data_IF_978021594730
#
_entry.id   IF_978021594730
#
_cell.length_a   1.000
_cell.length_b   1.000
_cell.length_c   1.000
_cell.angle_alpha   90.00
_cell.angle_beta   90.00
_cell.angle_gamma   90.00
#
_symmetry.space_group_name_H-M   'P 1'
#
loop_
_entity.id
_entity.type
_entity.pdbx_description
1 polymer ?
#
# COMPACT_ATOMS: atom_id res chain seq x y z
N UNK A 1 22.57 -50.77 13.02
CA UNK A 1 21.91 -49.16 13.48
C UNK A 1 20.60 -49.19 13.04
N UNK A 2 19.15 -49.79 13.13
CA UNK A 2 18.09 -49.59 12.99
C UNK A 2 17.55 -47.68 12.46
N UNK A 3 17.42 -47.54 11.41
CA UNK A 3 17.02 -46.10 11.16
C UNK A 3 15.48 -46.51 11.85
N UNK A 4 14.53 -45.34 12.19
CA UNK A 4 13.40 -45.44 12.66
C UNK A 4 12.98 -44.24 11.55
N UNK A 5 12.15 -44.86 10.67
CA UNK A 5 11.82 -44.25 9.34
C UNK A 5 10.45 -43.58 10.05
N UNK A 6 9.58 -43.70 10.94
CA UNK A 6 8.84 -42.74 11.33
C UNK A 6 9.52 -41.39 12.01
N UNK A 7 10.45 -41.70 12.53
CA UNK A 7 10.98 -40.30 12.80
C UNK A 7 11.68 -39.64 11.99
N UNK A 8 12.34 -39.68 11.18
CA UNK A 8 12.04 -39.41 9.34
C UNK A 8 11.46 -38.64 9.02
N UNK A 9 10.14 -39.18 8.87
CA UNK A 9 9.16 -38.99 8.09
C UNK A 9 8.64 -37.37 8.69
N UNK A 10 8.59 -37.62 9.97
CA UNK A 10 8.06 -36.64 10.89
C UNK A 10 8.81 -35.12 11.09
N UNK A 11 10.10 -35.33 11.04
CA UNK A 11 11.03 -34.53 10.71
C UNK A 11 11.32 -33.90 9.82
N UNK A 12 10.88 -34.50 8.72
CA UNK A 12 10.79 -34.31 7.30
C UNK A 12 9.59 -33.13 6.78
N UNK A 13 8.54 -33.83 7.19
CA UNK A 13 7.28 -33.27 7.24
C UNK A 13 6.88 -31.69 7.87
N UNK A 14 7.78 -31.38 9.24
CA UNK A 14 8.19 -30.39 10.05
C UNK A 14 9.13 -29.27 9.50
N UNK A 15 9.71 -29.79 8.67
CA UNK A 15 10.72 -29.45 7.85
C UNK A 15 10.06 -28.50 6.56
N UNK A 16 9.31 -29.06 6.08
CA UNK A 16 8.44 -28.72 4.84
C UNK A 16 6.71 -27.52 5.65
N UNK A 17 6.82 -27.78 6.72
CA UNK A 17 5.58 -26.67 6.93
C UNK A 17 6.49 -25.63 7.58
N UNK A 18 7.60 -25.48 7.88
CA UNK A 18 8.68 -24.89 8.59
C UNK A 18 9.11 -23.79 7.04
N UNK A 19 8.99 -24.41 6.14
CA UNK A 19 9.61 -23.74 4.62
C UNK A 19 8.27 -23.01 4.08
N UNK A 20 7.26 -23.78 4.19
CA UNK A 20 5.42 -23.13 3.57
C UNK A 20 5.52 -22.21 4.60
N UNK A 21 5.62 -22.08 6.08
CA UNK A 21 5.43 -20.72 6.91
C UNK A 21 6.52 -19.79 6.97
N UNK A 22 7.92 -20.08 6.17
CA UNK A 22 9.24 -19.16 6.78
C UNK A 22 8.96 -18.19 4.73
N UNK A 23 8.26 -19.04 3.88
CA UNK A 23 8.12 -18.61 2.56
C UNK A 23 6.82 -17.44 2.36
N UNK A 24 6.06 -18.10 2.81
CA UNK A 24 4.71 -17.14 3.48
C UNK A 24 4.78 -15.70 4.40
N UNK A 25 5.81 -16.02 5.26
CA UNK A 25 6.64 -14.37 5.49
C UNK A 25 7.28 -14.35 4.94
N UNK A 26 8.26 -14.03 4.50
CA UNK A 26 8.66 -13.83 3.35
C UNK A 26 7.74 -13.14 2.36
N UNK A 27 6.87 -13.75 1.44
CA UNK A 27 6.32 -12.75 0.98
C UNK A 27 5.67 -11.66 1.48
N UNK A 28 4.83 -11.64 3.23
CA UNK A 28 4.62 -10.34 3.68
C UNK A 28 5.81 -9.71 3.61
N UNK A 29 7.18 -9.74 4.04
CA UNK A 29 7.96 -9.27 4.62
C UNK A 29 8.72 -8.66 3.22
N UNK A 30 8.49 -8.82 2.32
CA UNK A 30 9.15 -8.52 0.88
C UNK A 30 7.89 -7.83 -0.23
N UNK A 31 6.74 -7.61 0.41
CA UNK A 31 5.86 -7.11 -0.44
C UNK A 31 6.34 -5.50 -0.28
N UNK A 32 6.45 -5.07 -1.99
CA UNK A 32 6.98 -3.91 -2.29
C UNK A 32 6.20 -2.55 -1.27
N UNK A 33 6.64 -1.64 -1.12
CA UNK A 33 6.35 -0.16 -0.53
C UNK A 33 5.63 -0.11 -1.80
N UNK A 34 4.55 0.70 -1.10
CA UNK A 34 3.06 1.44 -2.43
C UNK A 34 4.00 2.93 -2.87
N UNK A 35 4.33 3.20 -3.72
CA UNK A 35 4.47 4.26 -4.86
C UNK A 35 3.86 5.16 -3.89
N UNK A 36 4.54 6.55 -3.31
CA UNK A 36 3.80 7.90 -2.84
C UNK A 36 2.91 8.34 -3.77
N UNK A 37 1.68 8.73 -3.66
CA UNK A 37 0.79 9.24 -4.20
C UNK A 37 0.23 10.61 -3.67
N UNK A 38 0.50 11.68 -4.96
CA UNK A 38 0.30 12.92 -4.64
C UNK A 38 -0.76 13.50 -5.46
N UNK A 39 -1.83 14.29 -4.69
CA UNK A 39 -3.52 14.55 -5.40
C UNK A 39 -3.56 15.89 -5.59
N UNK A 40 -3.45 16.56 -6.33
CA UNK A 40 -4.03 17.88 -6.59
C UNK A 40 -5.40 17.88 -7.39
N UNK A 41 -6.06 18.93 -6.70
CA UNK A 41 -7.88 19.24 -7.21
C UNK A 41 -7.84 20.53 -8.27
N UNK A 42 -6.80 21.04 -8.89
CA UNK A 42 -6.88 21.59 -9.85
C UNK A 42 -5.16 22.71 -9.67
N UNK A 43 -5.32 23.15 -10.98
CA UNK A 43 -3.85 23.48 -11.42
C UNK A 43 -3.08 24.65 -10.63
N UNK A 44 -3.40 25.44 -10.00
CA UNK A 44 -3.20 26.00 -8.75
C UNK A 44 -3.10 25.43 -7.69
N UNK A 45 -3.69 24.28 -7.28
CA UNK A 45 -4.01 23.64 -5.73
C UNK A 45 -2.34 22.90 -5.96
N UNK A 46 -2.23 23.14 -4.55
CA UNK A 46 -1.07 22.81 -3.99
C UNK A 46 -0.85 20.96 -4.28
N UNK A 47 0.20 20.59 -4.64
CA UNK A 47 0.12 18.92 -4.05
C UNK A 47 0.06 18.59 -3.01
N UNK A 48 -1.36 17.89 -2.70
CA UNK A 48 -0.97 17.19 -1.05
C UNK A 48 -0.87 15.60 -1.18
N UNK A 49 0.06 15.03 -0.36
CA UNK A 49 0.05 13.43 0.04
C UNK A 49 -1.17 12.82 0.56
N UNK A 50 -2.20 11.76 -0.87
CA UNK A 50 -2.87 11.24 -0.82
C UNK A 50 -3.29 10.42 0.40
N UNK A 51 -4.83 10.71 1.08
CA UNK A 51 -4.92 9.75 2.07
C UNK A 51 -5.94 8.44 1.58
N UNK A 52 -5.95 8.78 0.10
CA UNK A 52 -6.92 7.60 -0.05
C UNK A 52 -6.88 7.40 -1.80
N UNK A 53 -6.44 6.01 -2.55
CA UNK A 53 -6.29 5.60 -3.62
C UNK A 53 -6.83 6.78 -4.57
N UNK A 54 -6.46 6.88 -5.44
CA UNK A 54 -6.68 7.96 -6.58
C UNK A 54 -8.51 7.40 -7.21
N UNK A 55 -9.48 8.33 -7.18
CA UNK A 55 -10.54 8.24 -7.52
C UNK A 55 -10.78 7.46 -8.64
N UNK A 56 -11.66 6.18 -8.92
CA UNK A 56 -11.76 6.02 -10.48
C UNK A 56 -12.30 6.84 -12.06
N UNK A 57 -12.46 8.27 -11.20
CA UNK A 57 -12.81 9.47 -12.17
C UNK A 57 -11.67 9.97 -12.24
N UNK A 58 -10.92 9.83 -11.75
CA UNK A 58 -9.38 10.58 -11.82
C UNK A 58 -8.50 10.10 -12.78
N UNK A 59 -7.57 10.92 -13.08
CA UNK A 59 -6.38 10.39 -13.68
C UNK A 59 -4.96 10.45 -13.16
N UNK A 60 -4.37 9.77 -13.15
CA UNK A 60 -3.18 9.22 -13.07
C UNK A 60 -2.07 9.06 -13.45
N UNK A 61 -1.01 9.76 -13.71
CA UNK A 61 0.54 9.77 -13.95
C UNK A 61 1.47 9.54 -13.02
N UNK A 62 2.70 8.50 -13.65
CA UNK A 62 3.64 7.65 -13.10
C UNK A 62 4.74 8.83 -13.42
N UNK A 63 5.74 9.01 -12.44
CA UNK A 63 6.69 9.45 -12.67
C UNK A 63 7.65 8.65 -11.88
N UNK A 64 8.64 8.30 -12.61
CA UNK A 64 10.25 7.42 -12.12
C UNK A 64 11.27 8.27 -12.00
N UNK A 65 12.31 7.43 -11.37
CA UNK A 65 13.91 8.11 -10.95
C UNK A 65 13.68 9.20 -9.77
N UNK A 66 12.88 9.37 -9.11
CA UNK A 66 12.46 9.92 -7.47
C UNK A 66 13.49 9.67 -6.71
N UNK A 67 14.18 10.53 -6.13
CA UNK A 67 15.23 10.01 -5.16
C UNK A 67 14.81 10.32 -3.45
N UNK A 68 14.64 9.08 -2.65
CA UNK A 68 13.40 8.80 -1.51
C UNK A 68 14.59 8.71 -0.31
N UNK A 69 15.63 9.23 -0.50
CA UNK A 69 16.75 9.15 0.18
C UNK A 69 17.41 7.89 0.49
N UNK A 70 18.09 7.72 -1.35
CA UNK A 70 19.45 6.54 -1.12
C UNK A 70 18.12 5.30 -2.47
N UNK A 71 17.22 5.46 -2.35
CA UNK A 71 16.23 4.33 -3.47
C UNK A 71 15.76 5.45 -4.51
N UNK A 72 15.61 4.79 -5.46
CA UNK A 72 14.82 5.53 -6.27
C UNK A 72 13.64 4.83 -6.68
N UNK A 73 12.49 5.42 -6.79
CA UNK A 73 11.13 4.87 -6.75
C UNK A 73 10.14 5.98 -7.60
N UNK A 74 9.08 5.29 -7.99
CA UNK A 74 8.31 5.93 -8.64
C UNK A 74 7.49 6.79 -7.99
N UNK A 75 6.73 7.81 -8.43
CA UNK A 75 5.76 8.73 -7.83
C UNK A 75 4.11 8.63 -8.51
N UNK A 76 3.50 8.55 -7.71
CA UNK A 76 2.31 8.77 -8.50
C UNK A 76 1.54 9.95 -8.28
N UNK A 77 1.06 10.39 -9.23
CA UNK A 77 0.36 11.88 -9.54
C UNK A 77 -0.99 11.28 -9.68
N UNK A 78 -1.98 12.26 -9.17
CA UNK A 78 -3.99 11.75 -9.16
C UNK A 78 -4.48 13.30 -9.29
N UNK A 79 -4.73 13.09 -10.50
CA UNK A 79 -5.54 13.97 -10.67
C UNK A 79 -7.08 14.47 -10.73
N UNK A 80 -7.71 15.15 -9.53
CA UNK A 80 -9.03 14.93 -9.15
C UNK A 80 -10.34 15.26 -10.40
N UNK A 81 -11.28 14.63 -10.90
CA UNK A 81 -11.95 14.70 -11.57
C UNK A 81 -13.11 15.34 -10.70
N UNK A 82 -13.81 16.52 -11.12
CA UNK A 82 -15.28 16.76 -10.11
C UNK A 82 -16.14 15.93 -10.56
N UNK A 83 -17.28 16.42 -10.03
CA UNK A 83 -18.80 15.25 -9.73
C UNK A 83 -19.01 14.90 -11.69
N UNK A 84 -19.23 15.94 -12.22
CA UNK A 84 -19.43 15.25 -13.77
C UNK A 84 -17.92 14.76 -14.37
N UNK A 85 -17.17 14.34 -13.99
CA UNK A 85 -16.46 14.13 -14.65
C UNK A 85 -15.22 15.20 -15.78
N UNK A 86 -15.06 15.68 -15.47
CA UNK A 86 -14.35 16.96 -15.77
C UNK A 86 -13.12 17.31 -14.83
N UNK A 87 -12.19 17.78 -15.48
CA UNK A 87 -11.13 18.48 -15.12
C UNK A 87 -11.03 19.77 -14.74
N UNK A 88 -11.37 20.30 -13.89
CA UNK A 88 -10.93 21.96 -13.58
C UNK A 88 -9.67 22.04 -14.36
N UNK A 89 -9.27 23.14 -15.01
CA UNK A 89 -7.98 23.80 -16.15
C UNK A 89 -8.05 25.24 -16.04
N UNK A 90 -6.59 25.67 -15.83
CA UNK A 90 -7.18 27.42 -15.85
C UNK A 90 -6.82 27.32 -17.45
N UNK A 91 -7.53 28.62 -17.49
CA UNK A 91 -7.68 29.50 -18.80
C UNK A 91 -6.22 30.14 -19.24
N UNK A 92 -5.86 29.74 -19.99
CA UNK A 92 -4.62 30.46 -20.81
C UNK A 92 -4.35 32.09 -20.11
N UNK A 93 -3.10 32.39 -20.35
CA UNK A 93 -2.20 33.63 -19.43
C UNK A 93 -3.25 34.30 -18.32
N UNK A 94 -4.05 34.31 -17.28
CA UNK A 94 -4.77 35.16 -17.18
C UNK A 94 -4.36 36.14 -16.59
N UNK A 95 -4.90 37.87 -17.47
CA UNK A 95 -4.24 38.98 -17.41
C UNK A 95 -3.47 39.50 -16.24
N UNK A 96 -2.41 39.70 -15.96
CA UNK A 96 -1.53 40.39 -14.79
C UNK A 96 -2.38 40.81 -13.77
N UNK A 97 -3.28 41.76 -14.16
CA UNK A 97 -4.21 42.91 -13.21
C UNK A 97 -5.30 41.61 -12.19
N UNK A 98 -5.83 41.01 -13.34
CA UNK A 98 -6.70 39.87 -12.46
C UNK A 98 -6.36 38.93 -11.50
N UNK A 99 -4.83 38.56 -12.11
CA UNK A 99 -4.05 37.96 -11.10
C UNK A 99 -4.05 38.54 -9.59
N UNK A 100 -3.19 39.79 -9.50
CA UNK A 100 -3.33 40.56 -8.47
C UNK A 100 -5.14 40.99 -7.82
N UNK A 101 -6.07 41.28 -8.52
CA UNK A 101 -7.33 41.15 -7.76
C UNK A 101 -7.51 40.23 -7.22
N UNK A 102 -7.64 39.16 -7.37
CA UNK A 102 -7.48 37.78 -6.74
C UNK A 102 -6.75 37.21 -5.49
N UNK A 103 -5.56 37.72 -5.66
CA UNK A 103 -4.54 37.40 -4.44
C UNK A 103 -4.98 38.49 -3.54
N UNK A 104 -5.20 40.08 -3.65
CA UNK A 104 -6.04 40.41 -2.92
C UNK A 104 -7.11 40.41 -2.09
N UNK A 105 -7.99 39.77 -3.08
CA UNK A 105 -9.20 38.86 -2.55
C UNK A 105 -8.78 37.67 -1.84
N UNK A 106 -8.30 36.86 -1.91
CA UNK A 106 -8.01 35.51 -0.92
C UNK A 106 -7.34 36.11 0.35
N UNK A 107 -6.36 36.95 0.20
CA UNK A 107 -5.50 37.56 0.97
C UNK A 107 -6.60 38.30 2.17
N UNK A 108 -7.98 39.36 1.63
CA UNK A 108 -8.42 40.07 3.05
C UNK A 108 -9.80 38.48 3.30
N UNK A 109 -9.97 37.37 2.60
CA UNK A 109 -11.32 36.56 2.58
C UNK A 109 -10.01 35.67 3.87
N UNK A 110 -8.82 35.54 3.58
CA UNK A 110 -8.05 34.24 4.95
C UNK A 110 -8.13 35.18 6.19
N UNK A 111 -7.76 36.83 5.78
CA UNK A 111 -7.36 37.75 7.33
C UNK A 111 -8.83 37.79 8.28
N UNK A 112 -9.76 37.78 7.44
CA UNK A 112 -11.40 38.09 7.46
C UNK A 112 -11.88 37.22 8.01
N UNK A 113 -11.97 36.01 8.05
CA UNK A 113 -11.64 34.59 8.07
C UNK A 113 -11.12 33.92 9.61
N UNK A 114 -10.04 34.67 9.85
CA UNK A 114 -9.27 34.76 10.61
C UNK A 114 -9.62 35.52 12.21
N UNK A 115 -9.82 36.75 11.64
CA UNK A 115 -10.79 37.79 12.89
C UNK A 115 -12.17 37.30 12.94
N UNK A 116 -13.12 36.17 12.52
CA UNK A 116 -14.44 35.55 12.70
C UNK A 116 -13.98 34.52 13.76
N UNK A 117 -12.95 33.71 13.38
CA UNK A 117 -12.62 32.53 14.43
C UNK A 117 -11.79 33.35 15.55
N UNK A 118 -11.19 34.65 16.24
CA UNK A 118 -10.82 34.88 16.91
C UNK A 118 -12.14 35.60 17.35
N UNK A 119 -12.95 35.67 16.86
CA UNK A 119 -14.31 36.15 17.12
C UNK A 119 -15.58 35.70 17.99
N UNK A 120 -15.35 34.02 17.55
CA UNK A 120 -15.94 32.51 17.73
C UNK A 120 -17.16 32.74 16.96
N UNK A 121 -17.34 33.20 15.83
CA UNK A 121 -18.15 33.40 14.61
C UNK A 121 -17.94 31.96 13.71
N UNK A 122 -18.66 31.54 13.42
CA UNK A 122 -18.32 30.86 11.69
C UNK A 122 -17.57 31.56 10.73
N UNK A 123 -16.67 30.34 10.50
CA UNK A 123 -16.09 31.15 9.08
C UNK A 123 -16.75 31.18 8.34
N UNK A 124 -16.27 31.92 6.81
CA UNK A 124 -17.25 32.51 6.34
C UNK A 124 -16.46 31.42 4.87
N UNK A 125 -17.70 30.60 4.03
CA UNK A 125 -17.45 30.19 2.69
C UNK A 125 -16.35 30.57 1.75
N UNK A 126 -15.66 29.90 1.70
CA UNK A 126 -14.61 31.00 0.19
C UNK A 126 -15.84 31.14 -1.29
N UNK A 127 -15.64 32.11 -1.38
CA UNK A 127 -16.22 32.85 -2.90
C UNK A 127 -16.27 31.15 -4.20
N UNK A 128 -17.26 31.44 -4.48
CA UNK A 128 -17.24 30.32 -5.68
C UNK A 128 -16.32 30.53 -6.51
N UNK A 129 -15.25 29.27 -7.49
CA UNK A 129 -14.68 29.83 -8.40
C UNK A 129 -14.77 30.58 -9.47
N UNK A 130 -13.94 31.23 -9.62
CA UNK A 130 -14.18 32.27 -11.05
C UNK A 130 -15.16 31.51 -11.97
N UNK A 131 -15.78 32.31 -12.95
CA UNK A 131 -16.14 31.55 -14.06
C UNK A 131 -15.21 31.67 -15.15
N UNK A 132 -13.94 31.59 -14.89
CA UNK A 132 -12.86 31.79 -15.90
C UNK A 132 -12.50 30.31 -15.96
N UNK A 133 -12.35 29.32 -14.57
CA UNK A 133 -12.33 27.77 -14.32
C UNK A 133 -13.02 27.23 -15.71
N UNK A 134 -12.31 26.64 -16.63
CA UNK A 134 -13.07 25.85 -17.64
C UNK A 134 -12.74 24.04 -17.13
N UNK A 135 -14.35 23.60 -17.46
CA UNK A 135 -14.07 22.21 -17.06
C UNK A 135 -13.19 21.62 -18.41
N UNK A 136 -12.45 20.48 -18.23
CA UNK A 136 -12.09 20.09 -19.68
C UNK A 136 -12.06 18.11 -19.52
N UNK A 137 -12.93 17.54 -20.60
CA UNK A 137 -13.31 16.10 -20.27
C UNK A 137 -11.68 15.63 -20.36
N UNK A 138 -12.30 14.51 -20.11
CA UNK A 138 -11.05 13.31 -19.76
C UNK A 138 -10.21 13.34 -21.16
N UNK A 139 -9.17 12.94 -21.56
CA UNK A 139 -8.51 12.83 -22.78
C UNK A 139 -8.44 14.25 -23.80
N UNK A 140 -9.11 15.04 -23.31
CA UNK A 140 -8.62 16.63 -24.08
C UNK A 140 -7.56 16.80 -24.72
N UNK A 141 -7.29 17.38 -25.49
CA UNK A 141 -5.98 18.23 -25.64
C UNK A 141 -5.63 19.03 -24.26
N UNK A 142 -6.58 19.79 -24.21
CA UNK A 142 -6.55 20.96 -22.92
C UNK A 142 -6.06 20.33 -22.08
N UNK A 143 -6.58 19.11 -21.81
CA UNK A 143 -6.23 18.65 -20.70
C UNK A 143 -4.98 17.70 -20.64
N UNK A 144 -4.43 17.07 -21.90
CA UNK A 144 -2.95 16.48 -21.80
C UNK A 144 -2.33 17.79 -21.67
N UNK A 145 -2.14 19.12 -21.92
CA UNK A 145 -1.30 20.19 -21.89
C UNK A 145 -1.58 20.53 -20.44
N UNK A 146 -3.08 20.72 -19.69
CA UNK A 146 -2.97 21.03 -18.56
C UNK A 146 -1.82 19.63 -17.31
N UNK A 147 -2.08 18.36 -17.67
CA UNK A 147 -1.25 17.18 -16.86
C UNK A 147 -0.04 17.52 -17.45
N UNK A 148 1.04 17.60 -18.57
CA UNK A 148 2.22 17.80 -18.66
C UNK A 148 2.96 18.95 -18.15
N UNK A 149 1.99 20.37 -18.17
CA UNK A 149 2.49 21.35 -17.83
C UNK A 149 2.65 20.99 -16.26
N UNK A 150 1.40 20.67 -15.52
CA UNK A 150 1.45 19.94 -14.01
C UNK A 150 2.61 18.98 -13.35
N UNK A 151 2.26 18.17 -14.02
CA UNK A 151 3.93 16.82 -14.26
C UNK A 151 5.22 17.50 -14.03
N UNK A 152 5.25 18.57 -15.19
CA UNK A 152 6.59 19.71 -15.14
C UNK A 152 7.11 20.11 -13.91
N UNK A 153 6.14 20.74 -13.41
CA UNK A 153 6.28 21.60 -12.26
C UNK A 153 6.42 21.23 -11.02
N UNK A 154 5.84 19.78 -11.18
CA UNK A 154 5.82 18.59 -10.51
C UNK A 154 7.64 18.78 -9.27
N UNK A 155 7.48 18.95 -8.04
CA UNK A 155 9.17 19.43 -7.50
C UNK A 155 8.49 18.09 -5.99
N UNK A 156 9.05 17.56 -5.71
CA UNK A 156 9.22 17.05 -4.25
C UNK A 156 9.79 17.57 -3.33
N UNK A 157 9.27 18.36 -2.62
CA UNK A 157 9.73 19.47 -1.47
C UNK A 157 10.10 18.51 -0.07
N UNK A 158 10.91 18.48 0.92
CA UNK A 158 11.22 18.41 1.66
C UNK A 158 10.14 17.76 2.92
N UNK A 159 9.43 19.12 3.08
CA UNK A 159 7.75 19.01 3.38
C UNK A 159 7.01 17.77 3.32
N UNK A 160 6.88 17.41 1.66
CA UNK A 160 6.07 16.46 0.86
C UNK A 160 6.98 14.93 1.24
N UNK A 161 8.20 15.08 1.11
CA UNK A 161 9.05 13.74 1.68
C UNK A 161 8.61 13.39 2.73
N UNK A 162 8.60 14.47 3.82
CA UNK A 162 8.42 13.72 5.67
C UNK A 162 6.95 13.15 5.82
N UNK A 163 5.69 14.06 5.04
CA UNK A 163 4.53 13.60 4.95
C UNK A 163 4.10 12.26 4.01
N UNK A 164 5.03 12.23 3.05
CA UNK A 164 4.98 11.13 2.47
C UNK A 164 5.20 9.64 2.98
N UNK A 165 6.53 9.71 3.54
CA UNK A 165 6.72 8.97 4.53
C UNK A 165 6.28 8.51 5.76
N UNK A 166 6.00 9.75 6.51
CA UNK A 166 4.66 9.21 7.55
C UNK A 166 3.25 8.12 7.17
N UNK A 167 2.85 9.10 6.16
CA UNK A 167 2.28 8.08 5.52
C UNK A 167 1.90 7.07 5.40
N UNK A 168 3.17 6.79 3.88
CA UNK A 168 3.70 5.15 3.72
C UNK A 168 4.14 4.58 4.87
N UNK A 169 4.20 4.74 6.08
CA UNK A 169 4.76 3.85 7.37
C UNK A 169 3.71 3.20 7.41
N UNK A 170 1.98 3.97 7.53
CA UNK A 170 1.13 3.40 8.00
C UNK A 170 -0.04 2.35 7.14
N UNK A 171 0.35 2.81 5.84
CA UNK A 171 -0.01 2.52 4.07
C UNK A 171 0.43 1.05 4.12
N UNK A 172 1.93 1.64 4.17
CA UNK A 172 2.67 -0.32 4.78
C UNK A 172 2.14 -1.76 5.10
N UNK A 173 1.85 -0.46 6.27
CA UNK A 173 1.50 -1.49 7.60
C UNK A 173 -0.18 -1.89 7.10
N UNK A 174 -1.21 -1.17 6.79
CA UNK A 174 -2.58 -1.57 6.20
C UNK A 174 -2.72 -2.51 5.17
N UNK A 175 -1.53 -2.72 4.03
CA UNK A 175 -1.46 -3.50 3.14
C UNK A 175 -1.00 -4.83 2.99
N UNK A 176 0.25 -4.61 4.83
CA UNK A 176 0.57 -5.68 5.36
C UNK A 176 -0.28 -6.83 5.65
N UNK A 177 -1.13 -5.94 6.56
CA UNK A 177 -2.45 -6.82 7.56
C UNK A 177 -3.40 -7.05 6.50
N UNK A 178 -3.14 -6.63 5.63
CA UNK A 178 -4.56 -7.37 4.01
C UNK A 178 -3.78 -8.50 3.37
N UNK A 179 -2.33 -8.54 3.50
CA UNK A 179 -1.82 -9.34 3.07
C UNK A 179 -1.80 -10.60 3.99
N UNK A 180 -2.03 -10.03 5.45
CA UNK A 180 -1.63 -11.41 6.30
C UNK A 180 -3.19 -11.78 6.48
N UNK A 181 -3.85 -11.19 5.85
CA UNK A 181 -5.53 -11.43 5.69
C UNK A 181 -5.93 -12.75 4.75
N UNK A 182 -4.78 -12.75 3.56
CA UNK A 182 -5.22 -13.26 2.09
C UNK A 182 -4.33 -14.22 2.43
N UNK A 183 -3.12 -14.38 2.75
CA UNK A 183 -2.14 -15.15 2.98
C UNK A 183 -2.37 -16.53 4.56
N UNK A 184 -2.77 -15.79 5.18
CA UNK A 184 -2.37 -16.83 6.67
C UNK A 184 -3.27 -17.67 6.56
N UNK A 185 -4.73 -17.88 5.41
CA UNK A 185 -5.54 -18.90 5.65
C UNK A 185 -5.03 -20.05 4.36
N UNK A 186 -4.17 -19.66 4.07
CA UNK A 186 -3.73 -20.78 2.48
C UNK A 186 -2.59 -21.00 3.24
N UNK A 187 -1.56 -20.39 3.84
CA UNK A 187 -0.47 -21.04 5.03
C UNK A 187 -1.16 -21.94 5.87
N UNK A 188 -1.85 -21.48 6.78
CA UNK A 188 -2.92 -22.44 7.54
C UNK A 188 -3.55 -23.37 6.94
N UNK A 189 -3.79 -23.48 5.89
CA UNK A 189 -4.51 -24.80 5.16
C UNK A 189 -3.63 -25.68 4.55
N UNK A 190 -2.44 -25.22 4.20
CA UNK A 190 -1.52 -25.92 3.40
C UNK A 190 -0.35 -26.76 4.26
N UNK A 191 -0.50 -25.93 5.86
CA UNK A 191 0.48 -26.50 7.14
C UNK A 191 -0.76 -27.47 7.60
N UNK A 192 -2.09 -27.37 7.55
CA UNK A 192 -3.16 -28.42 7.71
C UNK A 192 -3.33 -29.47 7.48
N UNK A 193 -3.30 -29.49 5.99
CA UNK A 193 -3.39 -30.57 5.13
C UNK A 193 -2.24 -31.75 5.09
N UNK A 194 -0.54 -31.07 5.27
CA UNK A 194 0.96 -31.49 5.14
C UNK A 194 0.72 -32.48 6.50
N UNK A 195 0.10 -32.02 7.71
CA UNK A 195 0.04 -32.29 8.64
C UNK A 195 -1.09 -33.72 8.86
N UNK A 196 -2.27 -33.80 7.89
CA UNK A 196 -3.34 -34.87 7.72
C UNK A 196 -2.56 -36.10 7.18
N UNK A 197 -2.18 -35.15 6.07
CA UNK A 197 -1.71 -36.08 5.37
C UNK A 197 -0.43 -37.02 5.48
N UNK A 198 0.57 -36.57 6.37
CA UNK A 198 1.67 -37.42 7.15
C UNK A 198 0.70 -38.38 8.12
N UNK A 199 0.03 -37.62 9.16
CA UNK A 199 -0.41 -38.75 9.88
C UNK A 199 -0.78 -39.90 9.56
N UNK A 200 -2.25 -39.97 8.32
CA UNK A 200 -3.00 -40.36 7.85
C UNK A 200 -2.06 -41.55 7.25
N UNK A 201 -0.84 -41.05 6.24
CA UNK A 201 -0.22 -42.04 5.32
C UNK A 201 0.82 -43.12 6.67
N UNK A 202 1.17 -42.21 7.92
CA UNK A 202 1.62 -42.79 9.17
C UNK A 202 0.96 -43.81 9.28
N UNK A 203 -0.43 -43.67 9.39
CA UNK A 203 -1.59 -44.69 10.03
C UNK A 203 -1.67 -45.96 8.62
N UNK A 204 -1.76 -45.55 7.35
CA UNK A 204 -1.59 -46.40 6.36
C UNK A 204 -0.25 -47.48 6.52
N UNK A 205 0.65 -46.71 6.69
CA UNK A 205 2.25 -47.61 6.27
C UNK A 205 1.98 -48.84 8.06
N UNK A 206 1.52 -47.98 9.29
CA UNK A 206 1.86 -48.85 10.23
C UNK A 206 1.00 -49.98 10.10
N UNK A 207 -0.22 -49.73 9.45
CA UNK A 207 -1.18 -50.65 9.26
C UNK A 207 -1.08 -51.89 8.27
N UNK A 208 -0.12 -51.43 6.91
CA UNK A 208 0.39 -52.32 6.29
C UNK A 208 1.92 -53.46 6.91
N UNK A 209 2.21 -52.70 7.59
CA UNK A 209 3.50 -52.96 8.65
C UNK A 209 3.23 -54.16 9.42
N UNK A 210 1.87 -54.38 10.09
CA UNK A 210 1.22 -55.04 10.67
C UNK A 210 2.38 -54.79 12.46
N UNK A 211 2.78 -53.54 12.69
CA UNK A 211 2.98 -53.49 13.82
C UNK A 211 2.41 -52.92 15.00
N UNK A 212 2.37 -53.57 15.74
CA UNK A 212 1.13 -52.98 16.92
C UNK A 212 1.79 -51.72 17.29
N UNK A 213 0.56 -50.70 18.10
CA UNK A 213 0.87 -49.89 18.68
C UNK A 213 1.30 -49.93 20.14
N UNK A 214 2.50 -49.14 20.31
CA UNK A 214 3.17 -49.19 21.01
C UNK A 214 4.96 -49.61 21.36
N UNK A 215 5.34 -50.01 20.18
CA UNK A 215 6.38 -50.85 20.40
C UNK A 215 7.85 -50.03 19.67
N UNK A 216 7.86 -48.54 18.95
CA UNK A 216 8.47 -47.56 18.58
C UNK A 216 9.52 -47.54 19.69
N UNK A 217 9.45 -47.55 20.52
CA UNK A 217 10.69 -47.23 21.56
C UNK A 217 11.24 -47.85 22.69
N UNK A 218 11.71 -49.38 22.00
CA UNK A 218 12.29 -50.36 22.90
C UNK A 218 13.86 -49.75 22.69
N UNK A 219 14.08 -48.99 23.82
CA UNK A 219 15.70 -48.89 23.55
C UNK A 219 16.10 -50.37 23.87
N UNK A 220 17.22 -50.93 22.28
CA UNK A 220 17.79 -51.81 22.47
C UNK A 220 19.33 -51.71 23.51
N UNK A 221 19.14 -50.83 23.97
CA UNK A 221 20.61 -50.21 24.67
C UNK A 221 21.08 -51.13 25.77
N UNK A 222 19.70 -51.76 26.67
CA UNK A 222 19.88 -52.58 27.77
C UNK A 222 20.51 -53.77 27.47
N UNK A 223 21.10 -54.21 26.86
CA UNK A 223 21.79 -55.66 26.55
C UNK A 223 23.24 -55.78 27.09
N UNK A 224 24.20 -55.34 27.04
CA UNK A 224 25.52 -54.74 27.19
C UNK A 224 26.32 -54.75 28.44
N UNK A 225 26.20 -54.03 29.20
CA UNK A 225 26.26 -53.74 30.42
C UNK A 225 26.74 -55.27 31.83
N UNK A 226 26.01 -56.59 31.67
CA UNK A 226 26.37 -57.83 32.14
C UNK A 226 26.93 -58.65 31.13
N UNK A 227 28.62 -58.33 31.17
CA UNK A 227 29.47 -59.64 30.58
C UNK A 227 30.66 -58.93 31.62
#
# INVERSE_FOLDING_TARGET
MGINWFEGGRRISQLFIGLVAAGGLAIVAFADQPDPEFTTYGPDAPWIVASEPCPKSGHTEYLWDYDWGGNERGVKLCFIAWRDGTFPIQRADTPPEEIKRQEEASRRFQEENRARVERGEPPMIPPPLPSWFYTAEKYSERFAEYVDQRRSEFKVTEELKAKARERQSGALWDERRRMFGEVFPWIGGICAFLWLFTAAMGWIIRGFAGVPTGQDFRNAHKKDEES
#
